data_IF_389991472468
#
_entry.id   IF_389991472468
#
_cell.length_a   1.000
_cell.length_b   1.000
_cell.length_c   1.000
_cell.angle_alpha   90.00
_cell.angle_beta   90.00
_cell.angle_gamma   90.00
#
_symmetry.space_group_name_H-M   'P 1'
#
loop_
_entity.id
_entity.type
_entity.pdbx_description
1 polymer ?
#
# COMPACT_ATOMS: atom_id res chain seq x y z
N UNK A 1 -60.74 81.85 -22.26
CA UNK A 1 -59.52 80.94 -21.39
C UNK A 1 -59.93 79.76 -20.29
N UNK A 2 -59.69 78.81 -20.86
CA UNK A 2 -59.90 77.32 -20.17
C UNK A 2 -58.41 77.07 -20.61
N UNK A 3 -58.14 76.76 -19.29
CA UNK A 3 -56.54 76.06 -19.11
C UNK A 3 -57.09 74.44 -18.75
N UNK A 4 -56.24 73.56 -19.52
CA UNK A 4 -56.65 72.23 -19.27
C UNK A 4 -54.93 71.81 -19.04
N UNK A 5 -54.81 71.49 -17.62
CA UNK A 5 -53.61 70.80 -17.39
C UNK A 5 -53.09 69.32 -17.74
N UNK A 6 -51.86 69.57 -18.62
CA UNK A 6 -51.17 68.13 -19.48
C UNK A 6 -50.66 67.53 -17.74
N UNK A 7 -51.81 66.51 -17.14
CA UNK A 7 -51.15 65.76 -15.75
C UNK A 7 -49.91 64.62 -16.53
N UNK A 8 -48.85 64.81 -16.29
CA UNK A 8 -47.25 64.28 -16.64
C UNK A 8 -47.36 63.26 -15.19
N UNK A 9 -48.06 62.03 -16.15
CA UNK A 9 -47.96 60.51 -14.84
C UNK A 9 -46.56 60.05 -15.46
N UNK A 10 -45.94 59.94 -14.45
CA UNK A 10 -44.31 59.82 -14.45
C UNK A 10 -44.70 58.17 -13.52
N UNK A 11 -44.52 57.47 -14.76
CA UNK A 11 -44.95 55.83 -14.76
C UNK A 11 -43.04 55.43 -13.96
N UNK A 12 -42.90 55.34 -12.64
CA UNK A 12 -41.64 55.19 -11.99
C UNK A 12 -41.93 53.53 -12.09
N UNK A 13 -40.66 52.99 -13.08
CA UNK A 13 -40.75 51.90 -13.44
C UNK A 13 -39.43 51.08 -12.46
N UNK A 14 -39.84 50.31 -11.18
CA UNK A 14 -39.05 50.00 -10.24
C UNK A 14 -38.33 49.00 -10.70
N UNK A 15 -36.94 49.43 -11.39
CA UNK A 15 -36.45 48.15 -11.78
C UNK A 15 -36.21 47.21 -10.27
N UNK A 16 -36.73 46.20 -10.14
CA UNK A 16 -36.28 45.24 -9.67
C UNK A 16 -34.11 44.70 -9.49
N UNK A 17 -33.84 44.82 -8.14
CA UNK A 17 -32.66 44.28 -8.21
C UNK A 17 -32.09 42.69 -8.54
N UNK A 18 -31.97 42.52 -9.88
CA UNK A 18 -31.72 41.55 -10.13
C UNK A 18 -30.32 40.72 -9.35
N UNK A 19 -30.95 39.69 -8.58
CA UNK A 19 -29.61 39.21 -7.64
C UNK A 19 -29.12 38.59 -8.38
N UNK A 20 -27.36 38.62 -8.76
CA UNK A 20 -26.43 38.47 -9.16
C UNK A 20 -26.20 36.66 -8.43
N UNK A 21 -26.49 36.02 -8.94
CA UNK A 21 -26.07 34.19 -8.34
C UNK A 21 -24.56 34.15 -8.54
N UNK A 22 -23.95 34.23 -7.18
CA UNK A 22 -22.53 33.68 -7.20
C UNK A 22 -22.05 32.86 -8.19
N UNK A 23 -21.24 32.49 -9.30
CA UNK A 23 -20.29 31.69 -9.88
C UNK A 23 -19.99 30.93 -9.17
N UNK A 24 -19.98 29.71 -9.08
CA UNK A 24 -19.34 28.63 -7.88
C UNK A 24 -17.85 28.96 -8.65
N UNK A 25 -16.77 28.22 -7.67
CA UNK A 25 -15.17 28.38 -7.84
C UNK A 25 -15.29 27.24 -8.76
N UNK A 26 -15.00 27.17 -10.13
CA UNK A 26 -14.51 25.87 -10.66
C UNK A 26 -13.35 25.13 -10.04
N UNK A 27 -13.59 23.65 -10.30
CA UNK A 27 -12.39 23.10 -9.11
C UNK A 27 -10.91 23.55 -10.04
N UNK A 28 -10.15 23.39 -9.45
CA UNK A 28 -8.83 23.72 -10.46
C UNK A 28 -7.73 22.00 -9.57
N UNK A 29 -7.32 21.50 -10.17
CA UNK A 29 -6.29 20.16 -10.06
C UNK A 29 -5.13 20.94 -9.32
N UNK A 30 -4.96 20.02 -7.79
CA UNK A 30 -3.68 19.91 -7.19
C UNK A 30 -2.85 20.45 -7.50
N UNK A 31 -2.19 19.63 -9.03
CA UNK A 31 -1.19 19.05 -9.61
C UNK A 31 -1.06 20.45 -10.60
N UNK A 32 -1.79 21.46 -10.86
CA UNK A 32 -1.93 22.57 -11.82
C UNK A 32 -0.36 23.01 -12.02
N UNK A 33 -0.30 23.79 -10.51
CA UNK A 33 1.45 24.23 -10.36
C UNK A 33 2.60 23.75 -10.85
N UNK A 34 2.38 22.15 -10.09
CA UNK A 34 3.13 21.37 -10.22
C UNK A 34 3.79 21.02 -11.90
N UNK A 35 2.34 20.91 -12.65
CA UNK A 35 2.56 20.90 -13.91
C UNK A 35 3.06 21.40 -15.20
N UNK A 36 2.63 22.88 -14.56
CA UNK A 36 2.82 24.59 -14.94
C UNK A 36 4.49 24.69 -14.83
N UNK A 37 4.73 24.06 -13.94
CA UNK A 37 6.25 24.22 -13.71
C UNK A 37 7.20 23.26 -14.09
N UNK A 38 6.76 22.14 -14.23
CA UNK A 38 7.46 20.84 -15.07
C UNK A 38 7.19 21.51 -16.56
N UNK A 39 6.53 21.74 -17.39
CA UNK A 39 6.73 22.18 -18.61
C UNK A 39 7.38 24.00 -19.05
N UNK A 40 7.20 24.40 -17.48
CA UNK A 40 7.96 25.96 -17.77
C UNK A 40 9.79 25.52 -17.86
N UNK A 41 10.08 24.74 -17.15
CA UNK A 41 11.67 24.46 -16.68
C UNK A 41 12.26 23.44 -17.82
N UNK A 42 10.81 22.73 -18.81
CA UNK A 42 11.92 22.01 -20.40
C UNK A 42 11.52 22.99 -21.35
N UNK A 43 11.37 24.33 -21.30
CA UNK A 43 11.30 25.70 -21.83
C UNK A 43 12.66 26.24 -22.39
N UNK A 44 13.44 25.23 -23.08
CA UNK A 44 14.57 26.11 -23.81
C UNK A 44 14.30 27.14 -24.87
N UNK A 45 14.78 28.37 -25.16
CA UNK A 45 14.53 29.67 -26.08
C UNK A 45 14.80 29.28 -27.06
N UNK A 46 15.74 28.36 -27.80
CA UNK A 46 16.22 27.71 -28.82
C UNK A 46 17.08 26.65 -29.44
N UNK A 47 15.87 25.33 -28.33
CA UNK A 47 16.28 23.90 -28.09
C UNK A 47 16.23 23.50 -29.65
N UNK A 48 15.29 23.63 -30.62
CA UNK A 48 15.08 22.93 -31.63
C UNK A 48 15.70 23.30 -32.86
N UNK A 49 15.45 24.60 -33.19
CA UNK A 49 15.58 25.23 -34.32
C UNK A 49 17.47 26.00 -33.97
N UNK A 50 17.96 26.51 -33.09
CA UNK A 50 19.30 27.64 -32.62
C UNK A 50 18.60 28.53 -32.48
N UNK A 51 19.75 29.57 -32.70
CA UNK A 51 19.32 30.83 -33.10
C UNK A 51 19.48 31.16 -34.27
N UNK A 52 18.75 32.02 -34.69
CA UNK A 52 18.78 32.77 -36.26
C UNK A 52 20.03 33.75 -36.94
N UNK A 53 20.43 33.98 -35.53
CA UNK A 53 21.84 34.35 -35.41
C UNK A 53 22.73 34.53 -34.03
N UNK A 54 23.70 33.62 -34.60
CA UNK A 54 24.83 33.45 -33.14
C UNK A 54 24.73 34.99 -32.12
N UNK A 55 24.57 34.90 -31.31
CA UNK A 55 25.15 36.23 -30.40
C UNK A 55 26.40 36.08 -30.09
N UNK A 56 27.50 37.08 -31.13
CA UNK A 56 29.04 36.91 -30.74
C UNK A 56 29.10 38.12 -29.40
N UNK A 57 29.75 37.15 -28.38
CA UNK A 57 30.24 38.28 -27.41
C UNK A 57 31.61 39.09 -27.89
N UNK A 58 31.80 40.30 -27.77
CA UNK A 58 32.72 41.25 -27.73
C UNK A 58 34.35 40.52 -27.70
N UNK A 59 35.29 40.70 -28.24
CA UNK A 59 36.46 40.47 -28.22
C UNK A 59 37.19 41.12 -27.40
N UNK A 60 36.33 42.03 -26.03
CA UNK A 60 36.92 42.58 -24.91
C UNK A 60 36.35 40.87 -23.90
N UNK A 61 35.58 40.19 -24.07
CA UNK A 61 35.10 39.13 -23.25
C UNK A 61 35.73 37.62 -23.96
N UNK A 62 36.99 37.52 -24.32
CA UNK A 62 37.74 36.15 -24.24
C UNK A 62 37.72 35.05 -23.47
N UNK A 63 38.05 34.18 -23.34
CA UNK A 63 38.15 32.79 -22.92
C UNK A 63 39.01 33.30 -21.89
N UNK A 64 39.26 33.67 -20.37
CA UNK A 64 40.11 33.70 -19.80
C UNK A 64 40.58 31.99 -19.05
N UNK A 65 41.49 31.64 -18.37
CA UNK A 65 41.62 30.48 -17.38
C UNK A 65 41.01 30.52 -16.90
N UNK A 66 40.58 28.89 -16.40
CA UNK A 66 39.81 28.36 -15.64
C UNK A 66 38.29 29.04 -15.20
N UNK A 67 37.84 29.28 -16.43
CA UNK A 67 36.37 30.14 -16.38
C UNK A 67 35.63 28.64 -16.60
N UNK A 68 35.83 27.60 -17.47
CA UNK A 68 34.98 26.35 -17.72
C UNK A 68 35.14 25.56 -16.22
N UNK A 69 35.87 25.62 -15.49
CA UNK A 69 36.28 24.65 -14.58
C UNK A 69 34.79 24.80 -13.39
N UNK A 70 34.05 23.69 -13.72
CA UNK A 70 33.59 23.67 -12.31
C UNK A 70 34.16 23.41 -10.90
N UNK A 71 34.04 24.66 -9.96
CA UNK A 71 34.29 24.53 -8.68
C UNK A 71 33.53 23.84 -7.88
N UNK A 72 34.48 22.51 -7.46
CA UNK A 72 33.94 21.83 -6.01
C UNK A 72 33.63 22.64 -5.20
N UNK A 73 32.68 22.88 -4.78
CA UNK A 73 32.15 23.13 -3.36
C UNK A 73 32.86 22.42 -2.44
N UNK A 74 33.94 22.92 -1.51
CA UNK A 74 34.68 22.31 -0.78
C UNK A 74 34.09 21.95 0.35
N UNK A 75 32.46 22.02 1.07
CA UNK A 75 31.94 22.20 1.90
C UNK A 75 31.04 20.96 0.83
N UNK A 76 31.05 19.46 0.58
CA UNK A 76 30.82 18.80 0.41
C UNK A 76 30.31 17.96 2.23
N UNK A 77 29.34 18.44 2.44
CA UNK A 77 28.44 17.32 3.74
C UNK A 77 28.79 16.41 3.12
N UNK A 78 28.95 15.10 3.51
CA UNK A 78 28.73 13.83 2.87
C UNK A 78 27.76 14.05 2.73
N UNK A 79 26.96 13.42 1.52
CA UNK A 79 25.06 13.09 0.78
C UNK A 79 24.88 12.60 2.20
N UNK A 80 24.57 13.10 3.38
CA UNK A 80 24.20 12.30 4.25
C UNK A 80 22.85 11.10 3.58
N UNK A 81 23.49 10.14 3.00
CA UNK A 81 22.78 8.68 2.71
C UNK A 81 21.85 8.30 4.16
N UNK A 82 20.45 8.92 4.09
CA UNK A 82 19.81 8.60 5.57
C UNK A 82 19.94 7.52 6.04
N UNK A 83 20.46 6.45 5.90
CA UNK A 83 20.10 5.06 5.69
C UNK A 83 21.99 4.14 5.91
N UNK A 84 23.21 4.93 5.87
CA UNK A 84 24.56 4.47 6.10
C UNK A 84 24.63 3.94 7.36
N UNK A 85 24.39 4.41 8.70
CA UNK A 85 24.35 4.75 9.97
C UNK A 85 23.06 3.60 10.68
N UNK A 86 22.10 3.46 9.91
CA UNK A 86 20.77 2.67 10.75
C UNK A 86 20.52 1.09 9.96
N UNK A 87 21.27 0.68 8.76
CA UNK A 87 20.83 -0.89 8.57
C UNK A 87 20.85 -1.82 9.39
N UNK A 88 21.72 -1.58 10.01
CA UNK A 88 22.64 -2.75 10.92
C UNK A 88 22.76 -2.72 12.29
N UNK A 89 22.05 -3.39 13.39
CA UNK A 89 21.79 -3.77 14.44
C UNK A 89 23.88 -3.41 14.83
N UNK A 90 24.08 -2.69 16.11
CA UNK A 90 25.46 -2.87 16.27
C UNK A 90 25.78 -3.91 16.59
N UNK A 91 27.38 -4.15 16.43
CA UNK A 91 28.34 -5.78 17.11
C UNK A 91 28.02 -5.92 17.95
N UNK A 92 27.67 -7.05 18.89
CA UNK A 92 27.78 -7.53 20.72
C UNK A 92 29.07 -7.36 21.26
N UNK A 93 29.55 -6.62 21.86
CA UNK A 93 30.30 -5.90 22.73
C UNK A 93 31.19 -7.36 22.69
N UNK A 94 32.83 -7.29 23.22
CA UNK A 94 33.41 -8.47 23.19
C UNK A 94 33.14 -8.81 25.10
N UNK A 95 32.74 -7.91 26.03
CA UNK A 95 32.18 -8.36 27.25
C UNK A 95 30.73 -8.22 27.51
N UNK A 96 30.27 -8.38 26.19
CA UNK A 96 28.63 -8.98 26.49
C UNK A 96 28.31 -10.51 26.85
N UNK A 97 28.21 -10.83 27.57
CA UNK A 97 27.42 -12.59 27.74
C UNK A 97 26.53 -12.55 27.11
N UNK A 98 26.28 -13.87 26.18
CA UNK A 98 25.08 -13.47 25.29
C UNK A 98 24.05 -13.92 26.60
N UNK A 99 23.01 -14.33 26.60
CA UNK A 99 21.57 -14.72 27.52
C UNK A 99 21.90 -15.85 28.11
N UNK A 100 22.46 -16.96 28.48
CA UNK A 100 22.38 -17.98 28.50
C UNK A 100 21.63 -18.91 29.60
N UNK A 101 20.68 -18.62 28.95
CA UNK A 101 19.74 -19.48 29.81
C UNK A 101 19.99 -20.75 30.57
N UNK A 102 20.43 -20.20 32.17
CA UNK A 102 20.49 -21.33 33.28
C UNK A 102 19.46 -21.50 33.32
N UNK A 103 18.55 -22.60 32.80
CA UNK A 103 17.55 -23.35 33.75
C UNK A 103 17.98 -24.31 34.83
N UNK A 104 17.18 -24.11 36.07
CA UNK A 104 17.54 -25.23 37.17
C UNK A 104 16.98 -26.24 36.95
N UNK A 105 16.67 -26.92 35.75
CA UNK A 105 15.55 -28.22 35.05
C UNK A 105 16.37 -29.26 34.98
N UNK A 106 15.93 -30.57 35.78
CA UNK A 106 16.22 -31.34 35.67
C UNK A 106 15.59 -32.35 34.33
N UNK A 107 16.69 -31.92 33.41
CA UNK A 107 16.07 -32.53 31.93
C UNK A 107 15.63 -33.92 31.75
N UNK A 108 16.56 -34.79 32.98
CA UNK A 108 16.22 -36.44 32.80
C UNK A 108 14.84 -36.56 32.99
N UNK A 109 14.24 -36.08 34.08
CA UNK A 109 13.49 -36.54 34.61
C UNK A 109 12.18 -35.61 33.93
N UNK A 110 12.42 -34.22 33.41
CA UNK A 110 11.64 -33.95 32.26
C UNK A 110 10.93 -34.85 30.87
N UNK A 111 12.70 -35.46 30.75
CA UNK A 111 12.16 -36.56 29.38
C UNK A 111 11.64 -37.30 29.48
N UNK A 112 11.96 -38.11 30.85
CA UNK A 112 11.28 -39.40 31.25
C UNK A 112 9.47 -39.46 31.31
N UNK A 113 9.29 -37.76 31.79
CA UNK A 113 7.52 -37.38 32.26
C UNK A 113 7.39 -37.01 30.76
N UNK A 114 7.72 -36.28 29.66
CA UNK A 114 7.35 -35.77 28.52
C UNK A 114 7.42 -37.90 27.69
N UNK A 115 8.03 -38.37 27.54
CA UNK A 115 8.08 -39.53 27.10
C UNK A 115 6.69 -40.61 27.54
N UNK A 116 6.90 -40.43 28.53
CA UNK A 116 5.37 -41.46 29.45
C UNK A 116 4.27 -40.50 28.67
N UNK A 117 3.80 -39.50 28.64
CA UNK A 117 3.16 -38.59 28.39
C UNK A 117 2.63 -38.45 27.12
N UNK A 118 3.78 -39.04 26.31
CA UNK A 118 3.23 -39.26 24.38
C UNK A 118 2.67 -39.99 23.70
N UNK A 119 1.80 -39.97 23.41
CA UNK A 119 0.90 -41.02 22.76
C UNK A 119 2.10 -41.75 21.92
N UNK A 120 1.85 -42.96 21.76
CA UNK A 120 2.23 -44.10 21.00
C UNK A 120 1.95 -43.88 19.60
N UNK A 121 3.00 -43.75 18.97
CA UNK A 121 3.19 -43.11 17.15
C UNK A 121 2.26 -44.54 16.54
N UNK A 122 0.98 -43.78 15.96
CA UNK A 122 -0.09 -44.99 14.89
C UNK A 122 1.03 -44.89 14.11
N UNK A 123 0.97 -46.43 13.26
CA UNK A 123 1.77 -46.74 12.10
C UNK A 123 0.87 -45.85 10.94
N UNK A 124 1.75 -44.83 9.83
CA UNK A 124 1.14 -44.45 8.69
C UNK A 124 -0.19 -45.60 8.14
N UNK A 125 -1.01 -44.85 7.80
CA UNK A 125 -1.95 -45.67 7.07
C UNK A 125 -1.98 -45.63 5.97
N UNK A 126 -1.72 -46.96 4.87
CA UNK A 126 -1.66 -47.68 3.70
C UNK A 126 -3.00 -47.94 2.92
N UNK A 127 -3.02 -47.59 2.20
CA UNK A 127 -4.51 -48.18 1.24
C UNK A 127 -3.50 -48.66 0.04
N UNK A 128 -4.08 -50.06 0.05
CA UNK A 128 -4.03 -51.38 -1.02
C UNK A 128 -4.80 -51.43 -1.74
N UNK A 129 -5.26 -50.83 -3.10
CA UNK A 129 -6.01 -51.17 -4.10
C UNK A 129 -5.75 -52.30 -5.04
N UNK A 130 -4.82 -52.59 -5.23
CA UNK A 130 -4.34 -53.43 -6.54
C UNK A 130 -3.53 -55.14 -6.18
N UNK A 131 -4.32 -55.60 -6.85
CA UNK A 131 -3.49 -57.05 -6.53
C UNK A 131 -2.00 -57.62 -6.50
N UNK A 132 -1.34 -56.47 -7.25
CA UNK A 132 0.18 -56.76 -7.21
C UNK A 132 0.09 -55.33 -6.24
N UNK A 133 -0.06 -55.35 -5.35
CA UNK A 133 0.20 -54.54 -4.05
C UNK A 133 0.98 -53.23 -3.68
N UNK A 134 0.43 -52.54 -4.72
CA UNK A 134 1.01 -50.77 -5.04
C UNK A 134 -0.02 -50.16 -4.44
N UNK A 135 1.13 -49.74 -3.04
CA UNK A 135 0.54 -48.80 -1.74
C UNK A 135 0.85 -47.07 -1.99
N UNK A 136 -0.48 -46.66 -1.51
CA UNK A 136 -1.02 -45.46 -1.15
C UNK A 136 -0.95 -45.21 -0.36
N UNK A 137 -0.13 -43.84 0.41
CA UNK A 137 -0.13 -43.41 1.93
C UNK A 137 -1.79 -42.65 1.56
N UNK A 138 -2.34 -42.85 2.93
CA UNK A 138 -3.84 -41.95 3.16
C UNK A 138 -3.49 -40.79 3.90
N UNK A 139 -3.66 -39.72 3.82
CA UNK A 139 -3.48 -38.57 4.53
C UNK A 139 -4.77 -38.64 5.30
N UNK A 140 -4.55 -38.05 6.83
CA UNK A 140 -5.23 -37.92 7.87
C UNK A 140 -6.68 -37.45 8.05
N UNK A 141 -7.58 -38.08 6.95
CA UNK A 141 -9.15 -38.15 6.96
C UNK A 141 -9.55 -39.23 8.09
N UNK A 142 -10.02 -38.64 9.44
CA UNK A 142 -10.49 -39.75 9.78
C UNK A 142 -11.90 -40.72 9.61
N UNK A 143 -11.69 -41.46 8.67
CA UNK A 143 -12.48 -42.52 8.12
C UNK A 143 -13.33 -43.00 9.46
N UNK A 144 -14.33 -42.26 9.59
CA UNK A 144 -15.75 -42.88 10.31
C UNK A 144 -16.32 -43.42 9.48
N UNK A 145 -16.62 -44.86 9.68
CA UNK A 145 -16.96 -46.25 8.71
C UNK A 145 -18.81 -46.16 8.86
N UNK A 146 -19.99 -45.21 9.01
CA UNK A 146 -21.28 -45.57 9.09
C UNK A 146 -21.74 -46.87 8.43
N UNK A 147 -21.71 -48.44 8.94
CA UNK A 147 -22.09 -49.26 8.29
C UNK A 147 -23.68 -48.64 8.37
N UNK A 148 -24.34 -48.52 7.30
CA UNK A 148 -25.92 -48.66 7.13
C UNK A 148 -26.12 -50.03 6.99
N UNK A 149 -27.03 -50.31 7.44
CA UNK A 149 -27.76 -51.69 8.06
C UNK A 149 -29.43 -51.04 7.32
N UNK A 150 -29.35 -51.96 6.26
CA UNK A 150 -30.69 -51.63 5.58
C UNK A 150 -31.67 -52.80 6.03
N UNK A 151 -32.77 -52.00 7.17
CA UNK A 151 -33.33 -52.69 7.81
C UNK A 151 -34.60 -51.59 7.59
N UNK A 152 -35.51 -51.34 6.76
CA UNK A 152 -37.10 -50.93 7.20
C UNK A 152 -37.51 -49.34 6.71
N UNK A 153 -38.37 -48.55 5.93
CA UNK A 153 -39.14 -47.73 5.80
C UNK A 153 -39.39 -46.86 7.29
N UNK A 154 -40.07 -45.66 6.92
CA UNK A 154 -40.75 -44.89 7.41
C UNK A 154 -40.24 -44.13 8.65
N UNK A 155 -39.94 -42.49 8.66
CA UNK A 155 -40.81 -41.53 8.06
C UNK A 155 -40.06 -40.36 8.21
N UNK A 156 -40.67 -39.84 7.50
CA UNK A 156 -40.48 -38.07 7.26
C UNK A 156 -40.55 -37.27 8.10
N UNK A 157 -39.85 -36.88 9.13
CA UNK A 157 -40.41 -35.16 10.02
C UNK A 157 -39.32 -34.01 9.63
N UNK A 158 -40.76 -33.19 10.05
CA UNK A 158 -39.75 -31.83 9.24
C UNK A 158 -38.46 -30.74 10.55
N UNK A 159 -38.40 -29.51 9.75
CA UNK A 159 -37.62 -28.82 10.57
C UNK A 159 -36.79 -29.09 10.89
N UNK A 160 -35.32 -28.53 11.12
CA UNK A 160 -35.50 -26.78 10.96
C UNK A 160 -33.91 -26.60 10.31
N UNK A 161 -34.32 -25.38 9.47
CA UNK A 161 -33.31 -24.48 9.51
C UNK A 161 -32.85 -23.79 10.60
N UNK A 162 -31.25 -23.85 10.40
CA UNK A 162 -30.40 -22.78 10.97
C UNK A 162 -29.21 -22.21 10.11
N UNK A 163 -29.59 -21.23 9.67
CA UNK A 163 -28.43 -20.68 9.09
C UNK A 163 -27.26 -19.74 10.03
N UNK A 164 -26.27 -20.15 10.08
CA UNK A 164 -25.00 -19.65 11.06
C UNK A 164 -24.01 -19.48 9.87
N UNK A 165 -24.00 -18.28 9.37
CA UNK A 165 -22.77 -17.64 8.35
C UNK A 165 -21.42 -17.94 8.11
N UNK A 166 -20.55 -17.74 7.36
CA UNK A 166 -19.22 -17.73 7.32
C UNK A 166 -18.78 -16.38 7.93
N UNK A 167 -17.68 -16.62 8.44
CA UNK A 167 -17.15 -14.99 8.51
C UNK A 167 -15.84 -15.93 8.53
N UNK A 168 -14.31 -15.57 7.59
CA UNK A 168 -13.05 -15.79 7.63
C UNK A 168 -12.50 -14.43 7.88
N UNK A 169 -11.73 -14.74 9.34
CA UNK A 169 -11.07 -13.64 9.56
C UNK A 169 -9.40 -13.40 8.69
N UNK A 170 -9.26 -13.38 7.47
CA UNK A 170 -8.07 -13.18 6.83
C UNK A 170 -7.39 -12.10 7.90
N UNK A 171 -6.10 -12.47 8.37
CA UNK A 171 -5.22 -11.61 8.97
C UNK A 171 -4.22 -11.28 7.95
N UNK A 172 -4.28 -10.35 7.66
CA UNK A 172 -2.71 -9.94 6.82
C UNK A 172 -1.80 -8.80 7.73
N UNK A 173 -0.45 -9.63 7.16
CA UNK A 173 0.39 -8.57 7.46
C UNK A 173 0.91 -8.01 8.88
#
# INVERSE_FOLDING_TARGET
MATEGFIRGTLLCICVPCEKKKIPIKYQSKHNNKTKKFYESQKEPHKTMGYAKTPLKSPKEFLKKHTRETKSNHETTAFACLDKNHKKPPVPKRNETPPIFHENKNFVAMNKLNALRKPPRKPARKLVDTRKGITRKLGGVELEVHVLTTRGRHQINHGQETTNGEETGFARA
#
